data_IF_250103144567
#
_entry.id   IF_250103144567
#
_cell.length_a   1.000
_cell.length_b   1.000
_cell.length_c   1.000
_cell.angle_alpha   90.00
_cell.angle_beta   90.00
_cell.angle_gamma   90.00
#
_symmetry.space_group_name_H-M   'P 1'
#
loop_
_entity.id
_entity.type
_entity.pdbx_description
1 polymer ?
#
# COMPACT_ATOMS: atom_id res chain seq x y z
N UNK A 1 18.99 -58.39 -8.92
CA UNK A 1 19.57 -56.87 -8.18
C UNK A 1 19.15 -56.34 -9.56
N UNK A 2 18.08 -55.34 -9.60
CA UNK A 2 17.87 -54.36 -10.26
C UNK A 2 18.56 -52.78 -9.45
N UNK A 3 19.71 -52.46 -9.72
CA UNK A 3 19.77 -51.12 -9.02
C UNK A 3 18.99 -50.18 -9.47
N UNK A 4 18.53 -48.81 -8.90
CA UNK A 4 18.02 -47.98 -9.32
C UNK A 4 18.74 -46.68 -8.89
N UNK A 5 19.36 -46.15 -9.38
CA UNK A 5 19.98 -45.06 -9.02
C UNK A 5 19.21 -43.80 -9.44
N UNK A 6 18.70 -42.95 -8.04
CA UNK A 6 18.57 -41.91 -7.76
C UNK A 6 19.29 -40.79 -8.35
N UNK A 7 19.07 -40.30 -9.29
CA UNK A 7 19.52 -39.25 -10.05
C UNK A 7 19.18 -37.83 -9.02
N UNK A 8 20.04 -37.01 -7.92
CA UNK A 8 20.02 -36.16 -7.69
C UNK A 8 20.08 -35.20 -8.21
N UNK A 9 19.05 -34.54 -8.92
CA UNK A 9 19.10 -32.94 -9.44
C UNK A 9 19.80 -32.19 -8.33
N UNK A 10 20.62 -31.55 -8.35
CA UNK A 10 20.21 -30.18 -7.63
C UNK A 10 19.32 -28.75 -7.90
N UNK A 11 18.60 -28.76 -6.93
CA UNK A 11 17.73 -27.78 -6.99
C UNK A 11 18.39 -26.41 -7.31
N UNK A 12 18.43 -25.53 -8.31
CA UNK A 12 19.27 -24.52 -9.09
C UNK A 12 18.05 -23.46 -8.12
N UNK A 13 18.30 -23.11 -6.88
CA UNK A 13 17.55 -22.07 -6.21
C UNK A 13 18.14 -20.64 -7.08
N UNK A 14 17.42 -20.64 -7.70
CA UNK A 14 17.76 -19.14 -8.73
C UNK A 14 17.14 -18.21 -7.52
N UNK A 15 17.94 -17.58 -6.89
CA UNK A 15 18.06 -16.53 -6.06
C UNK A 15 17.86 -15.29 -7.38
N UNK A 16 16.63 -15.10 -7.95
CA UNK A 16 15.83 -13.92 -8.50
C UNK A 16 16.34 -12.24 -7.98
N UNK A 17 17.55 -11.89 -8.82
CA UNK A 17 18.24 -10.53 -8.27
C UNK A 17 16.85 -9.89 -8.44
N UNK A 18 16.81 -8.78 -6.91
CA UNK A 18 15.95 -7.95 -6.96
C UNK A 18 15.96 -7.01 -7.23
N UNK A 19 15.22 -6.09 -8.05
CA UNK A 19 15.61 -5.01 -9.49
C UNK A 19 15.69 -4.28 -8.58
N UNK A 20 17.13 -3.22 -7.89
CA UNK A 20 17.25 -2.31 -7.46
C UNK A 20 16.43 -0.95 -7.98
N UNK A 21 15.54 -0.21 -7.12
CA UNK A 21 14.80 0.82 -7.67
C UNK A 21 15.63 2.07 -8.29
N UNK A 22 14.34 2.46 -9.25
CA UNK A 22 15.86 3.34 -9.96
C UNK A 22 15.42 5.08 -9.60
N UNK A 23 16.01 5.90 -8.82
CA UNK A 23 15.13 6.97 -9.37
C UNK A 23 15.91 8.06 -9.86
N UNK A 24 15.29 8.98 -10.51
CA UNK A 24 15.13 9.87 -11.23
C UNK A 24 16.17 10.79 -10.84
N UNK A 25 17.76 11.80 -11.40
CA UNK A 25 18.29 12.70 -10.85
C UNK A 25 17.19 14.08 -10.21
N UNK A 26 15.72 14.41 -10.39
CA UNK A 26 14.90 15.13 -10.24
C UNK A 26 14.51 14.67 -8.68
N UNK A 27 14.61 13.43 -7.92
CA UNK A 27 14.30 13.22 -6.80
C UNK A 27 15.46 13.87 -5.60
N UNK A 28 14.39 14.70 -4.76
CA UNK A 28 16.03 14.84 -3.87
C UNK A 28 16.63 14.24 -3.20
N UNK A 29 17.95 13.67 -2.88
CA UNK A 29 18.65 12.87 -1.80
C UNK A 29 18.31 12.20 -0.91
N UNK A 30 17.28 13.13 -0.30
CA UNK A 30 17.16 12.90 1.25
C UNK A 30 16.10 12.42 1.21
N UNK A 31 14.90 12.55 -0.31
CA UNK A 31 13.92 11.78 -0.06
C UNK A 31 14.29 10.46 -0.27
N UNK A 32 15.18 9.87 -1.57
CA UNK A 32 15.57 8.77 -1.63
C UNK A 32 15.63 7.80 -1.13
N UNK A 33 17.15 8.53 0.38
CA UNK A 33 17.10 7.73 1.20
C UNK A 33 15.68 7.66 2.62
N UNK A 34 15.03 8.25 2.66
CA UNK A 34 13.91 8.33 3.34
C UNK A 34 13.27 6.84 3.08
N UNK A 35 12.97 7.18 1.30
CA UNK A 35 12.05 5.93 0.65
C UNK A 35 13.12 4.51 0.98
N UNK A 36 13.91 4.66 0.74
CA UNK A 36 14.93 3.14 0.79
C UNK A 36 14.75 2.83 1.89
N UNK A 37 14.73 3.52 3.20
CA UNK A 37 13.85 3.73 5.20
C UNK A 37 12.75 2.77 5.07
N UNK A 38 12.25 3.55 4.42
CA UNK A 38 10.57 2.61 4.51
C UNK A 38 10.79 1.93 3.54
N UNK A 39 11.20 1.28 2.28
CA UNK A 39 10.84 -0.20 1.76
C UNK A 39 12.29 -1.10 3.11
N UNK A 40 13.06 -0.78 3.89
CA UNK A 40 14.03 -1.44 4.93
C UNK A 40 13.16 -1.58 6.05
N UNK A 41 12.33 -0.45 6.27
CA UNK A 41 11.18 -0.81 7.50
C UNK A 41 10.30 -2.18 7.29
N UNK A 42 9.59 -2.35 5.39
CA UNK A 42 8.89 -3.12 5.74
C UNK A 42 9.13 -4.47 5.57
N UNK A 43 10.78 -4.75 5.80
CA UNK A 43 11.13 -6.26 5.61
C UNK A 43 11.59 -6.52 7.11
N UNK A 44 11.38 -5.69 8.12
CA UNK A 44 11.19 -6.15 9.35
C UNK A 44 9.85 -6.57 10.24
N UNK A 45 8.52 -5.93 8.99
CA UNK A 45 7.42 -6.28 9.80
C UNK A 45 7.09 -8.16 9.79
N UNK A 46 6.98 -8.41 10.45
CA UNK A 46 6.65 -9.61 11.00
C UNK A 46 5.44 -10.03 11.86
N UNK A 47 4.47 -11.02 12.00
CA UNK A 47 3.23 -11.61 12.76
C UNK A 47 2.63 -12.91 11.86
N UNK A 48 2.05 -13.47 13.18
CA UNK A 48 2.07 -14.98 13.26
C UNK A 48 0.61 -15.20 12.37
N UNK A 49 -0.15 -14.44 11.95
CA UNK A 49 -1.39 -14.41 11.49
C UNK A 49 -2.22 -13.19 10.62
N UNK A 50 -2.72 -13.23 9.71
CA UNK A 50 -3.35 -12.66 8.72
C UNK A 50 -4.69 -12.09 8.59
N UNK A 51 -5.52 -11.43 8.12
CA UNK A 51 -7.06 -11.46 7.70
C UNK A 51 -6.93 -12.34 6.53
N UNK A 52 -8.44 -13.05 6.02
CA UNK A 52 -8.57 -12.85 4.49
C UNK A 52 -8.60 -12.06 3.50
N UNK A 53 -8.27 -11.03 3.70
CA UNK A 53 -7.97 -9.96 2.69
C UNK A 53 -6.54 -9.93 2.23
N UNK A 54 -5.50 -9.94 3.36
CA UNK A 54 -4.41 -10.27 3.60
C UNK A 54 -3.64 -11.24 2.16
N UNK A 55 -4.42 -11.77 3.10
CA UNK A 55 -3.82 -13.73 2.05
C UNK A 55 -4.28 -13.67 0.81
N UNK A 56 -5.15 -13.06 0.56
CA UNK A 56 -5.90 -12.58 -0.78
C UNK A 56 -4.86 -12.08 -1.83
N UNK A 57 -4.30 -10.65 -0.99
CA UNK A 57 -3.39 -9.90 -1.51
C UNK A 57 -2.54 -10.35 -2.20
N UNK A 58 -1.55 -10.86 -1.01
CA UNK A 58 -0.18 -10.77 -0.67
C UNK A 58 -0.02 -12.49 -0.67
N UNK A 59 -1.11 -13.25 -0.83
CA UNK A 59 -0.93 -15.03 -1.01
C UNK A 59 0.14 -15.80 0.07
N UNK A 60 0.08 -14.94 1.54
CA UNK A 60 0.34 -15.89 2.52
C UNK A 60 -0.36 -15.50 3.65
N UNK A 61 -0.47 -16.52 4.35
CA UNK A 61 -0.76 -16.13 5.79
C UNK A 61 -0.48 -16.08 6.89
N UNK A 62 0.65 -15.79 6.64
CA UNK A 62 1.23 -14.83 7.60
C UNK A 62 1.82 -13.50 7.47
N UNK A 63 1.99 -12.48 8.63
CA UNK A 63 2.06 -10.91 8.04
C UNK A 63 3.18 -11.29 7.81
N UNK A 64 4.48 -10.73 6.36
CA UNK A 64 5.84 -11.16 6.07
C UNK A 64 6.15 -9.68 5.54
N UNK A 65 7.36 -9.23 6.19
CA UNK A 65 8.11 -8.29 4.99
C UNK A 65 8.54 -8.15 3.72
N UNK A 66 8.66 -9.58 3.59
CA UNK A 66 9.20 -10.47 2.38
C UNK A 66 7.76 -10.77 1.25
N UNK A 67 6.59 -10.71 1.39
CA UNK A 67 5.79 -10.48 0.94
C UNK A 67 5.34 -9.46 0.45
N UNK A 68 5.03 -8.25 1.40
CA UNK A 68 5.45 -6.99 0.75
C UNK A 68 6.21 -6.24 -0.03
N UNK A 69 7.71 -6.44 0.26
CA UNK A 69 8.63 -6.19 -0.80
C UNK A 69 8.42 -6.75 -2.01
N UNK A 70 8.26 -8.11 -2.23
CA UNK A 70 7.93 -8.63 -3.47
C UNK A 70 6.69 -8.09 -4.28
N UNK A 71 5.84 -7.41 -3.09
CA UNK A 71 4.39 -6.78 -4.06
C UNK A 71 4.86 -5.61 -4.34
N UNK A 72 5.61 -4.85 -3.86
CA UNK A 72 6.14 -3.55 -4.06
C UNK A 72 6.85 -3.81 -5.30
N UNK A 73 8.35 -4.46 -5.39
CA UNK A 73 9.54 -4.48 -6.54
C UNK A 73 8.66 -5.08 -7.93
N UNK A 74 8.00 -6.14 -7.36
CA UNK A 74 7.26 -6.18 -8.97
C UNK A 74 6.78 -5.22 -9.65
N UNK A 75 5.90 -4.68 -9.18
CA UNK A 75 5.19 -3.36 -9.68
C UNK A 75 5.87 -2.21 -9.83
N UNK A 76 6.87 -1.50 -9.09
CA UNK A 76 7.51 -0.04 -9.23
C UNK A 76 9.03 -0.49 -8.79
N UNK A 77 9.20 0.20 -9.96
CA UNK A 77 10.82 -0.14 -10.61
C UNK A 77 11.33 1.31 -10.94
N UNK A 78 10.67 2.53 -10.89
CA UNK A 78 11.30 3.77 -11.03
C UNK A 78 10.40 5.14 -10.24
N UNK A 79 10.96 5.64 -9.65
CA UNK A 79 10.72 6.86 -9.13
C UNK A 79 10.87 8.13 -9.96
N UNK A 80 10.16 9.42 -9.62
CA UNK A 80 10.72 10.31 -10.27
C UNK A 80 9.24 11.78 -9.58
N UNK A 81 9.54 12.69 -10.26
CA UNK A 81 8.49 13.81 -9.90
C UNK A 81 7.56 14.05 -10.89
N UNK A 82 6.09 14.61 -10.21
CA UNK A 82 5.22 14.90 -11.04
C UNK A 82 4.42 15.36 -9.85
N UNK A 83 3.77 16.56 -10.59
CA UNK A 83 2.62 17.52 -9.96
C UNK A 83 1.51 16.43 -9.81
N UNK A 84 1.00 15.23 -10.63
CA UNK A 84 0.04 14.09 -10.69
C UNK A 84 -1.37 15.05 -10.35
N UNK A 85 -1.31 16.30 -11.15
CA UNK A 85 -2.72 17.01 -11.78
C UNK A 85 -3.05 17.84 -10.83
N UNK A 86 -1.50 17.95 -9.59
CA UNK A 86 -1.79 19.53 -8.87
C UNK A 86 -2.84 19.40 -7.70
N UNK A 87 -3.56 18.21 -7.37
CA UNK A 87 -4.76 18.43 -6.24
C UNK A 87 -3.89 18.59 -4.89
N UNK A 88 -4.55 19.31 -4.26
CA UNK A 88 -4.39 19.36 -3.05
C UNK A 88 -4.63 18.26 -2.48
N UNK A 89 -3.06 18.02 -1.67
CA UNK A 89 -3.29 16.62 -0.62
C UNK A 89 -2.77 15.84 -1.67
N UNK A 90 -2.86 15.29 -2.62
CA UNK A 90 -1.92 14.01 -3.57
C UNK A 90 -0.73 14.32 -3.68
N UNK A 91 -0.28 13.19 -2.46
CA UNK A 91 1.12 13.00 -2.55
C UNK A 91 1.88 12.22 -3.40
N UNK A 92 1.29 10.90 -4.21
CA UNK A 92 1.61 10.30 -5.18
C UNK A 92 1.19 10.33 -6.25
N UNK A 93 1.52 9.47 -7.49
CA UNK A 93 0.59 8.63 -8.40
C UNK A 93 1.20 8.19 -8.90
N UNK A 94 0.36 7.19 -9.93
CA UNK A 94 1.30 6.14 -11.26
C UNK A 94 0.29 6.15 -11.97
N UNK A 95 0.92 6.74 -13.17
CA UNK A 95 0.17 7.12 -14.17
C UNK A 95 0.01 5.55 -15.55
N UNK A 96 -0.81 4.85 -14.90
CA UNK A 96 -0.75 3.70 -15.33
C UNK A 96 -0.94 3.34 -16.78
N UNK A 97 -0.99 4.25 -17.60
CA UNK A 97 -1.25 3.63 -19.18
C UNK A 97 0.43 4.57 -19.49
N UNK A 98 0.76 5.01 -19.18
CA UNK A 98 1.95 6.00 -19.76
C UNK A 98 3.23 5.36 -19.09
N UNK A 99 3.65 5.22 -18.12
CA UNK A 99 4.32 4.75 -16.73
C UNK A 99 3.93 3.46 -15.96
N UNK A 100 3.33 2.32 -16.53
CA UNK A 100 2.49 1.74 -15.48
C UNK A 100 3.64 1.20 -14.44
N UNK A 101 4.89 1.31 -14.36
CA UNK A 101 6.35 0.68 -13.44
C UNK A 101 6.54 1.62 -12.66
N UNK A 102 6.33 3.33 -13.01
CA UNK A 102 7.12 4.21 -12.29
C UNK A 102 5.89 5.36 -11.31
N UNK A 103 6.51 5.96 -10.26
CA UNK A 103 6.08 5.80 -9.49
C UNK A 103 6.34 7.67 -9.46
N UNK A 104 5.35 8.30 -9.69
CA UNK A 104 5.49 10.13 -9.47
C UNK A 104 5.36 10.11 -7.99
N UNK A 105 6.55 11.11 -7.40
CA UNK A 105 5.95 11.82 -5.57
C UNK A 105 5.57 13.55 -6.37
N UNK A 106 4.91 13.74 -5.81
CA UNK A 106 4.55 15.44 -5.83
C UNK A 106 4.86 16.21 -4.74
N UNK A 107 4.92 17.30 -4.85
CA UNK A 107 5.46 18.25 -3.63
C UNK A 107 5.27 18.03 -2.04
N UNK A 108 3.77 17.52 -2.33
CA UNK A 108 3.43 17.12 -0.93
C UNK A 108 3.88 15.75 -0.25
N UNK A 109 4.46 14.91 -1.08
CA UNK A 109 5.23 14.10 -0.46
C UNK A 109 6.41 14.34 0.02
N UNK A 110 7.24 15.38 -1.25
CA UNK A 110 8.60 15.48 -0.70
C UNK A 110 8.77 16.66 0.63
N UNK A 111 7.70 17.77 0.76
CA UNK A 111 8.13 18.42 1.96
C UNK A 111 6.96 18.44 3.00
N UNK A 112 6.12 17.22 3.07
CA UNK A 112 5.35 17.14 4.41
C UNK A 112 6.26 16.18 5.42
N UNK A 113 6.23 16.49 6.33
CA UNK A 113 6.53 15.25 7.83
C UNK A 113 5.47 14.42 7.62
N UNK A 114 5.19 13.33 6.80
CA UNK A 114 4.24 11.94 6.78
C UNK A 114 5.09 11.23 7.97
N UNK A 115 4.63 10.48 8.63
CA UNK A 115 4.46 9.16 9.55
C UNK A 115 5.34 7.89 8.69
N UNK A 116 6.02 7.73 8.67
CA UNK A 116 6.81 6.35 8.62
C UNK A 116 6.21 5.37 7.91
N UNK A 117 5.26 5.07 8.13
CA UNK A 117 4.62 4.12 8.29
C UNK A 117 3.17 4.98 7.18
N UNK A 118 2.98 5.84 7.24
CA UNK A 118 1.98 6.45 6.36
C UNK A 118 2.61 6.69 4.72
N UNK A 119 3.92 7.16 4.83
CA UNK A 119 4.98 7.04 3.98
C UNK A 119 4.85 5.12 3.19
N UNK A 120 5.17 4.47 3.42
CA UNK A 120 5.22 3.58 2.92
C UNK A 120 3.73 3.03 2.84
N UNK A 121 2.57 3.24 3.30
CA UNK A 121 1.31 2.84 2.43
C UNK A 121 1.15 3.59 1.43
N UNK A 122 1.59 4.60 1.51
CA UNK A 122 1.79 4.90 -0.28
C UNK A 122 2.30 4.97 -0.82
N UNK A 123 3.65 4.25 -1.02
CA UNK A 123 4.16 3.37 -1.69
C UNK A 123 3.26 1.94 -2.49
N UNK A 124 2.65 1.65 -1.25
CA UNK A 124 1.98 -0.03 -1.42
C UNK A 124 0.62 0.68 -2.78
N UNK A 125 -0.10 1.69 -2.06
CA UNK A 125 -1.03 2.48 -2.31
C UNK A 125 -0.85 2.66 -3.97
N UNK A 126 0.25 3.39 -4.34
CA UNK A 126 0.39 3.38 -5.74
C UNK A 126 1.23 2.45 -6.71
N UNK A 127 1.26 0.99 -5.62
CA UNK A 127 1.67 -0.41 -6.46
C UNK A 127 0.57 -0.50 -6.87
N UNK A 128 -0.20 -0.20 -6.15
CA UNK A 128 -1.80 -1.10 -6.38
C UNK A 128 -2.34 -0.58 -7.97
N UNK A 129 -1.84 0.42 -8.33
CA UNK A 129 -2.51 1.21 -9.10
C UNK A 129 -1.53 0.60 -10.81
N UNK A 130 -0.50 -0.07 -10.37
CA UNK A 130 0.26 -0.82 -11.63
C UNK A 130 -0.50 -1.63 -12.05
N UNK A 131 -1.60 -2.39 -11.45
CA UNK A 131 -2.27 -3.58 -12.00
C UNK A 131 -2.53 -3.25 -13.11
N UNK A 132 -2.26 -3.04 -14.34
CA UNK A 132 -3.34 -2.68 -15.92
C UNK A 132 -4.35 -3.51 -15.88
N UNK A 133 -4.03 -5.13 -15.86
CA UNK A 133 -5.37 -5.78 -15.67
C UNK A 133 -6.55 -5.80 -15.45
N UNK A 134 -6.61 -5.23 -14.12
CA UNK A 134 -7.26 -4.57 -13.16
C UNK A 134 -7.63 -2.97 -13.34
N UNK A 135 -7.64 -2.57 -14.50
CA UNK A 135 -7.51 -1.31 -14.85
C UNK A 135 -6.96 -0.04 -14.27
N UNK A 136 -5.97 -0.80 -13.33
CA UNK A 136 -5.08 -0.04 -12.61
C UNK A 136 -5.51 0.81 -11.28
N UNK A 137 -6.61 -0.22 -10.72
CA UNK A 137 -7.73 0.50 -9.54
C UNK A 137 -7.59 1.84 -9.47
N UNK A 138 -8.28 2.14 -10.73
CA UNK A 138 -8.70 3.75 -10.56
C UNK A 138 -9.64 4.41 -9.56
N UNK A 139 -9.17 5.28 -8.70
CA UNK A 139 -10.34 5.77 -7.84
C UNK A 139 -11.41 6.07 -8.48
N UNK A 140 -12.61 6.01 -7.72
CA UNK A 140 -14.10 6.84 -7.76
C UNK A 140 -14.13 7.85 -7.44
N UNK A 141 -15.14 8.94 -7.79
CA UNK A 141 -15.43 9.87 -6.88
C UNK A 141 -16.64 9.94 -5.52
N UNK A 142 -16.18 10.08 -4.63
CA UNK A 142 -16.71 9.77 -3.27
C UNK A 142 -17.87 10.71 -3.62
N UNK A 143 -18.89 9.72 -2.67
CA UNK A 143 -20.02 10.23 -3.40
C UNK A 143 -20.20 11.93 -2.76
N UNK A 144 -21.80 12.13 -2.72
CA UNK A 144 -22.35 13.79 -2.03
C UNK A 144 -23.63 13.78 -1.85
N UNK A 145 -23.52 14.26 -0.08
CA UNK A 145 -22.59 14.38 0.63
C UNK A 145 -22.16 12.52 0.53
N UNK A 146 -20.75 13.20 1.23
CA UNK A 146 -19.59 11.79 2.10
C UNK A 146 -19.53 11.86 3.72
N UNK A 147 -20.49 11.41 4.18
CA UNK A 147 -20.76 11.26 5.45
C UNK A 147 -20.39 9.97 6.59
N UNK A 148 -19.90 9.85 7.67
CA UNK A 148 -19.64 8.97 8.63
C UNK A 148 -20.88 8.36 9.25
N UNK A 149 -20.51 7.40 9.91
CA UNK A 149 -21.93 6.58 10.38
C UNK A 149 -22.53 8.05 11.29
N UNK A 150 -21.78 9.21 12.04
CA UNK A 150 -22.87 10.04 12.75
C UNK A 150 -23.08 10.79 12.18
N UNK A 151 -23.12 10.99 10.47
CA UNK A 151 -23.65 12.15 9.75
C UNK A 151 -22.30 13.09 9.51
N UNK A 152 -21.23 13.34 9.95
CA UNK A 152 -20.12 13.73 10.01
C UNK A 152 -19.37 13.71 8.75
N UNK A 153 -18.87 15.15 7.90
CA UNK A 153 -17.84 15.08 6.86
C UNK A 153 -16.62 14.13 7.28
N UNK A 154 -16.08 13.41 5.80
CA UNK A 154 -15.33 12.19 6.00
C UNK A 154 -14.34 13.69 5.22
N UNK A 155 -13.00 13.29 6.26
CA UNK A 155 -11.98 14.48 6.12
C UNK A 155 -10.46 13.40 5.79
N UNK A 156 -9.56 13.54 4.88
CA UNK A 156 -8.57 13.38 4.83
C UNK A 156 -7.52 13.45 6.39
N UNK A 157 -7.28 12.29 6.77
CA UNK A 157 -6.37 12.80 8.08
C UNK A 157 -5.25 13.68 8.40
N UNK A 158 -4.53 13.63 7.29
CA UNK A 158 -3.36 14.39 6.49
C UNK A 158 -3.25 15.51 6.37
N UNK A 159 -4.70 15.71 5.24
CA UNK A 159 -5.07 17.22 4.49
C UNK A 159 -5.83 17.88 5.53
N UNK A 160 -6.59 17.34 5.98
CA UNK A 160 -7.75 18.27 6.56
C UNK A 160 -9.00 18.13 5.27
N UNK A 161 -8.72 17.97 4.04
CA UNK A 161 -9.73 18.18 3.50
C UNK A 161 -10.53 17.13 2.94
N UNK A 162 -12.29 17.94 3.01
CA UNK A 162 -13.40 17.00 2.37
C UNK A 162 -13.17 16.34 1.57
N UNK A 163 -13.62 14.87 1.33
CA UNK A 163 -13.56 13.78 0.89
C UNK A 163 -14.76 14.04 -0.39
N UNK A 164 -16.16 14.37 -0.07
CA UNK A 164 -17.27 14.84 -0.54
C UNK A 164 -17.02 15.21 -2.01
N UNK A 165 -17.15 14.26 -3.19
CA UNK A 165 -16.74 14.64 -4.87
C UNK A 165 -15.44 14.87 -5.27
N UNK A 166 -14.49 13.95 -4.61
CA UNK A 166 -13.29 13.78 -4.89
C UNK A 166 -13.02 12.36 -5.28
N UNK A 167 -11.89 12.63 -6.46
CA UNK A 167 -11.25 11.03 -7.18
C UNK A 167 -10.58 10.50 -6.07
N UNK A 168 -11.31 10.37 -4.49
CA UNK A 168 -10.38 10.10 -3.70
C UNK A 168 -10.59 8.67 -2.61
N UNK A 169 -12.12 7.82 -3.38
CA UNK A 169 -12.33 6.68 -2.94
C UNK A 169 -11.99 5.58 -3.97
N UNK A 170 -12.60 4.11 -3.17
CA UNK A 170 -12.19 3.23 -3.77
C UNK A 170 -13.87 2.42 -3.72
N UNK A 171 -14.51 2.08 -4.30
CA UNK A 171 -15.73 1.32 -4.41
C UNK A 171 -15.86 -0.17 -4.03
N UNK A 172 -14.73 -1.27 -4.49
CA UNK A 172 -14.26 -2.02 -4.06
C UNK A 172 -13.39 -2.62 -2.57
N UNK A 173 -13.15 -4.01 -2.04
CA UNK A 173 -12.34 -3.82 -0.79
C UNK A 173 -10.68 -4.30 -1.84
N UNK A 174 -10.62 -4.62 -2.86
CA UNK A 174 -9.41 -4.47 -3.65
C UNK A 174 -8.73 -3.43 -4.24
N UNK A 175 -9.17 -2.38 -3.88
CA UNK A 175 -8.80 -0.94 -4.75
C UNK A 175 -7.35 -0.93 -3.95
N UNK A 176 -7.03 0.42 -3.90
CA UNK A 176 -5.45 1.13 -3.73
C UNK A 176 -6.12 1.64 -2.23
N UNK A 177 -6.96 2.31 -1.80
CA UNK A 177 -7.27 2.40 -0.45
C UNK A 177 -7.35 1.01 0.17
N UNK A 178 -7.94 0.17 -0.42
CA UNK A 178 -8.54 -1.45 -0.18
C UNK A 178 -7.73 -1.89 0.21
N UNK A 179 -6.63 -1.59 -0.67
CA UNK A 179 -5.14 -3.15 -0.17
C UNK A 179 -4.22 -1.60 0.85
N UNK A 180 -4.14 -0.33 1.05
CA UNK A 180 -4.14 0.65 1.95
C UNK A 180 -4.54 0.17 3.39
N UNK A 181 -5.50 -0.10 3.79
CA UNK A 181 -6.00 -0.80 4.91
C UNK A 181 -6.18 -1.99 5.27
N UNK A 182 -6.17 -2.99 4.26
CA UNK A 182 -5.73 -3.93 4.72
C UNK A 182 -4.15 -4.53 5.33
N UNK A 183 -3.26 -3.54 4.48
CA UNK A 183 -2.15 -3.56 4.72
C UNK A 183 -1.57 -3.38 6.26
N UNK A 184 -2.11 -1.93 6.61
CA UNK A 184 -2.12 -1.31 7.89
C UNK A 184 -3.21 -1.79 8.94
N UNK A 185 -4.02 -2.07 8.96
CA UNK A 185 -4.77 -3.24 9.48
C UNK A 185 -4.35 -4.32 10.22
N UNK A 186 -4.04 -5.15 9.29
CA UNK A 186 -2.63 -6.56 10.00
C UNK A 186 -1.90 -5.86 10.46
N UNK A 187 -0.66 -5.17 10.03
CA UNK A 187 0.22 -4.65 10.62
C UNK A 187 -0.10 -4.02 11.92
N UNK A 188 -1.22 -3.27 12.09
CA UNK A 188 -2.04 -2.67 13.76
C UNK A 188 -2.12 -4.07 14.46
N UNK A 189 -3.06 -4.86 14.12
CA UNK A 189 -3.60 -6.58 14.62
C UNK A 189 -2.24 -7.15 15.32
N UNK A 190 -1.67 -7.87 14.07
CA UNK A 190 -0.39 -8.90 14.13
C UNK A 190 0.54 -8.77 14.15
N UNK A 191 1.19 -7.30 14.11
CA UNK A 191 2.63 -7.60 14.11
C UNK A 191 2.83 -7.56 14.88
N UNK A 192 4.43 -8.32 15.27
CA UNK A 192 5.06 -8.62 16.58
C UNK A 192 6.19 -8.13 16.28
N UNK A 193 6.93 -7.82 15.32
CA UNK A 193 8.45 -7.06 15.31
C UNK A 193 8.07 -5.30 15.68
N UNK A 194 6.69 -5.08 15.25
CA UNK A 194 6.56 -3.64 15.23
C UNK A 194 7.10 -2.75 16.62
N UNK A 195 7.32 -1.62 16.07
CA UNK A 195 7.12 -0.43 17.91
C UNK A 195 5.75 0.21 17.91
N UNK A 196 5.35 0.44 19.19
CA UNK A 196 3.78 1.00 19.54
C UNK A 196 3.85 1.92 18.49
N UNK A 197 4.24 3.00 18.36
CA UNK A 197 4.12 4.05 17.30
C UNK A 197 4.01 3.80 15.88
N UNK A 198 4.51 2.49 15.33
CA UNK A 198 3.94 2.09 14.38
C UNK A 198 2.74 1.57 14.57
N UNK A 199 2.23 0.72 15.07
CA UNK A 199 0.76 -0.10 15.55
C UNK A 199 0.01 1.24 15.43
N UNK A 200 0.41 2.07 16.15
CA UNK A 200 -1.01 3.31 16.38
C UNK A 200 -0.61 4.26 15.62
N UNK A 201 0.31 4.43 14.59
CA UNK A 201 -0.15 5.50 13.10
C UNK A 201 -0.82 4.12 12.09
N UNK A 202 -0.29 2.92 12.19
CA UNK A 202 -1.13 1.87 11.43
C UNK A 202 -2.76 1.74 11.56
N UNK A 203 -3.25 2.04 12.96
CA UNK A 203 -4.33 2.18 13.13
C UNK A 203 -5.27 3.97 12.67
N UNK A 204 -4.67 4.40 12.88
CA UNK A 204 -5.40 5.75 12.80
C UNK A 204 -5.12 5.73 10.90
N UNK A 205 -4.07 5.34 10.37
CA UNK A 205 -4.13 5.23 9.02
C UNK A 205 -4.87 4.35 8.03
N UNK A 206 -5.05 2.78 9.15
CA UNK A 206 -5.32 2.20 8.36
C UNK A 206 -7.21 2.54 8.68
N UNK A 207 -7.47 3.19 9.67
CA UNK A 207 -9.00 3.80 9.74
C UNK A 207 -9.31 4.88 8.91
N UNK A 208 -8.50 5.82 8.75
CA UNK A 208 -8.61 6.52 7.26
C UNK A 208 -8.76 6.12 5.86
N UNK A 209 -7.67 4.95 5.68
CA UNK A 209 -7.60 4.19 4.40
C UNK A 209 -9.23 3.33 4.55
N UNK A 210 -9.44 2.64 5.33
CA UNK A 210 -11.14 2.58 5.32
C UNK A 210 -12.10 3.42 4.77
N UNK A 211 -12.09 4.55 5.90
CA UNK A 211 -13.13 5.65 5.35
C UNK A 211 -12.98 5.95 4.08
N UNK A 212 -11.78 5.56 3.05
CA UNK A 212 -12.14 6.22 1.61
C UNK A 212 -12.61 4.91 1.01
N UNK A 213 -13.32 3.80 1.33
CA UNK A 213 -14.07 2.90 0.88
C UNK A 213 -15.68 3.69 0.98
N UNK A 214 -15.93 4.16 -0.17
CA UNK A 214 -17.08 4.78 -0.65
C UNK A 214 -18.79 3.31 -0.40
N UNK A 215 -18.30 2.47 -0.46
CA UNK A 215 -19.29 1.46 -0.60
C UNK A 215 -19.64 0.89 0.99
N UNK A 216 -20.77 1.57 1.66
CA UNK A 216 -21.17 0.99 2.82
C UNK A 216 -20.88 -0.38 3.30
N UNK A 217 -21.34 -1.64 2.38
CA UNK A 217 -21.15 -2.94 2.50
C UNK A 217 -20.12 -3.41 2.46
N UNK A 218 -19.26 -3.31 1.26
CA UNK A 218 -17.89 -3.37 1.12
C UNK A 218 -16.97 -2.74 2.57
N UNK A 219 -17.10 -1.87 3.04
CA UNK A 219 -16.57 -1.18 4.01
C UNK A 219 -16.70 -2.07 5.78
N UNK A 220 -18.30 -2.46 5.37
CA UNK A 220 -18.34 -3.40 6.87
C UNK A 220 -17.90 -4.54 6.57
N UNK A 221 -17.79 -5.45 5.71
CA UNK A 221 -16.82 -6.39 5.42
C UNK A 221 -15.91 -6.75 5.59
N UNK A 222 -15.25 -5.63 5.08
CA UNK A 222 -13.32 -5.25 5.04
C UNK A 222 -13.25 -4.95 6.72
N UNK A 223 -14.37 -4.48 7.89
CA UNK A 223 -13.92 -4.09 9.12
C UNK A 223 -14.33 -5.15 9.55
N UNK A 224 -15.61 -6.18 9.44
CA UNK A 224 -15.77 -7.90 9.88
C UNK A 224 -13.76 -8.64 9.50
N UNK A 225 -13.60 -8.57 8.47
CA UNK A 225 -12.51 -9.07 8.49
C UNK A 225 -11.22 -8.84 8.68
N UNK A 226 -11.18 -7.40 9.11
CA UNK A 226 -9.54 -6.55 9.59
C UNK A 226 -9.73 -6.35 11.00
N UNK A 227 -11.17 -6.71 11.60
CA UNK A 227 -11.00 -6.46 13.62
C UNK A 227 -10.14 -7.20 13.97
N UNK A 228 -9.76 -7.06 15.32
CA UNK A 228 -8.79 -8.38 16.11
C UNK A 228 -9.43 -9.33 16.70
N UNK A 229 -9.28 -10.04 16.31
CA UNK A 229 -9.62 -10.81 16.78
C UNK A 229 -9.26 -11.71 18.51
#
# INVERSE_FOLDING_TARGET
MKFIIFLVLPAFLSTAAFAALNFSSAVPAAVKQQMLKDIELTKTIEGDSTSKLYLNIFATPKLQGEALNQFFEKRIANVDLNDCGGGAGVAACVQTFISPNTMFLTQNFVTADLPQIYRVSILFHESRHTEVMNGGWSHVNCPTPYLDEQNRDIVGKISGIKMEGKPACDNVALGAYGLQAVMLKNIQNTCTTCSEKILMDSEIFGDDALMRISDTGVRKLMRSDLEKK
#
